data_IF_641002173767
#
_entry.id   IF_641002173767
#
_cell.length_a   1.000
_cell.length_b   1.000
_cell.length_c   1.000
_cell.angle_alpha   90.00
_cell.angle_beta   90.00
_cell.angle_gamma   90.00
#
_symmetry.space_group_name_H-M   'P 1'
#
loop_
_entity.id
_entity.type
_entity.pdbx_description
1 polymer ?
#
# COMPACT_ATOMS: atom_id res chain seq x y z
N UNK A 1 7.32 6.41 3.07
CA UNK A 1 6.47 6.01 2.19
C UNK A 1 6.05 7.75 1.88
N UNK A 2 6.11 8.49 0.64
CA UNK A 2 5.28 9.78 0.08
C UNK A 2 3.70 9.20 -0.94
N UNK A 3 3.11 10.08 -0.95
CA UNK A 3 1.61 10.20 -1.39
C UNK A 3 1.63 11.33 -1.76
N UNK A 4 0.44 11.19 -2.93
CA UNK A 4 0.54 12.42 -4.24
C UNK A 4 -0.88 11.75 -4.93
N UNK A 5 -2.24 13.04 -4.71
CA UNK A 5 -2.77 12.78 -5.60
C UNK A 5 -3.12 13.68 -6.56
N UNK A 6 -3.11 13.74 -7.75
CA UNK A 6 -3.16 15.09 -8.71
C UNK A 6 -4.27 14.25 -9.79
N UNK A 7 -5.48 15.20 -10.11
CA UNK A 7 -6.35 14.80 -11.43
C UNK A 7 -6.95 14.10 -11.18
N UNK A 8 -6.97 13.22 -10.18
CA UNK A 8 -7.92 11.62 -9.84
C UNK A 8 -6.84 10.74 -9.84
N UNK A 9 -5.60 11.08 -9.95
CA UNK A 9 -4.73 10.01 -10.38
C UNK A 9 -3.64 9.71 -9.40
N UNK A 10 -3.88 8.88 -8.55
CA UNK A 10 -3.18 8.34 -7.42
C UNK A 10 -1.80 7.52 -7.48
N UNK A 11 -0.63 8.69 -7.37
CA UNK A 11 0.53 8.20 -6.97
C UNK A 11 0.93 8.05 -5.88
N UNK A 12 2.08 6.93 -5.28
CA UNK A 12 2.71 6.32 -4.18
C UNK A 12 4.24 6.00 -4.74
N UNK A 13 4.79 6.45 -3.11
CA UNK A 13 6.78 6.33 -3.44
C UNK A 13 6.75 5.96 -2.31
N UNK A 14 7.08 4.68 -2.85
CA UNK A 14 7.36 3.42 -1.24
C UNK A 14 9.18 3.02 -1.04
N UNK A 15 9.14 3.15 -0.09
CA UNK A 15 10.62 2.89 0.87
C UNK A 15 10.73 1.51 0.80
N UNK A 16 11.43 0.83 -0.55
CA UNK A 16 12.10 -1.01 -0.07
C UNK A 16 13.59 -0.69 -0.17
N UNK A 17 14.11 -2.06 0.23
CA UNK A 17 15.35 -2.91 0.16
C UNK A 17 14.95 -3.74 -0.34
N UNK A 18 14.08 -4.27 -0.93
CA UNK A 18 13.95 -5.50 -1.35
C UNK A 18 13.88 -5.99 -2.94
N UNK A 19 13.37 -4.49 -3.76
CA UNK A 19 13.45 -4.62 -4.91
C UNK A 19 14.34 -3.29 -5.38
N UNK A 20 15.19 -3.42 -5.99
CA UNK A 20 16.38 -2.39 -6.64
C UNK A 20 15.39 -1.58 -7.86
N UNK A 21 15.67 -0.33 -7.60
CA UNK A 21 14.81 0.30 -8.66
C UNK A 21 13.38 0.55 -8.67
N UNK A 22 12.77 0.05 -7.53
CA UNK A 22 11.56 0.22 -6.89
C UNK A 22 11.10 1.27 -6.05
N UNK A 23 12.53 1.46 -5.22
CA UNK A 23 12.67 2.38 -4.09
C UNK A 23 12.97 3.90 -4.24
N UNK A 24 11.88 4.68 -3.74
CA UNK A 24 11.76 6.17 -3.37
C UNK A 24 11.42 6.40 -5.25
N UNK A 25 11.15 5.72 -5.96
CA UNK A 25 9.97 6.38 -7.09
C UNK A 25 8.56 6.46 -7.25
N UNK A 26 7.95 7.00 -8.50
CA UNK A 26 6.77 7.00 -8.36
C UNK A 26 5.71 6.14 -9.01
N UNK A 27 4.88 5.47 -8.08
CA UNK A 27 4.43 4.18 -8.84
C UNK A 27 2.32 4.68 -8.91
N UNK A 28 2.39 4.35 -9.84
CA UNK A 28 0.55 4.69 -10.45
C UNK A 28 -0.44 3.54 -9.38
N UNK A 29 -1.30 3.98 -9.39
CA UNK A 29 -2.37 3.21 -8.41
C UNK A 29 -3.64 3.40 -9.33
N UNK A 30 -3.82 2.30 -10.30
CA UNK A 30 -5.45 2.85 -10.87
C UNK A 30 -6.76 2.84 -10.07
N UNK A 31 -6.73 1.80 -9.15
CA UNK A 31 -8.04 1.46 -8.85
C UNK A 31 -8.16 2.15 -7.07
N UNK A 32 -8.99 3.09 -7.10
CA UNK A 32 -9.71 4.07 -5.98
C UNK A 32 -9.34 3.10 -4.80
N UNK A 33 -10.16 2.19 -4.99
CA UNK A 33 -10.09 1.36 -3.39
C UNK A 33 -8.49 1.40 -3.15
N UNK A 34 -7.46 0.64 -3.23
CA UNK A 34 -6.08 0.44 -3.27
C UNK A 34 -5.45 1.83 -2.91
N UNK A 35 -5.61 3.04 -3.76
CA UNK A 35 -5.40 4.54 -3.59
C UNK A 35 -5.77 4.80 -1.60
N UNK A 36 -6.89 4.06 -1.63
CA UNK A 36 -7.56 4.87 0.04
C UNK A 36 -6.84 4.10 0.72
N UNK A 37 -6.63 3.00 0.74
CA UNK A 37 -6.23 1.91 1.16
C UNK A 37 -4.33 2.73 1.77
N UNK A 38 -3.90 2.66 0.44
CA UNK A 38 -2.35 3.12 0.48
C UNK A 38 -2.18 4.87 1.57
N UNK A 39 -2.97 5.04 0.86
CA UNK A 39 -3.41 6.77 1.97
C UNK A 39 -3.78 6.49 3.46
N UNK A 40 -4.55 5.73 3.96
CA UNK A 40 -4.72 4.96 5.30
C UNK A 40 -3.49 4.37 5.91
N UNK A 41 -3.13 3.56 5.54
CA UNK A 41 -1.78 3.09 5.40
C UNK A 41 -1.24 4.21 5.84
N UNK A 42 -0.66 5.21 5.07
CA UNK A 42 0.65 6.14 5.37
C UNK A 42 0.28 6.71 6.67
N UNK A 43 -1.02 7.50 6.53
CA UNK A 43 -1.83 8.36 7.60
C UNK A 43 -1.39 7.45 9.11
N UNK A 44 -1.71 5.88 8.98
CA UNK A 44 -1.44 5.29 10.12
C UNK A 44 0.18 4.77 10.75
N UNK A 45 0.81 5.36 9.65
CA UNK A 45 2.34 5.10 9.65
C UNK A 45 2.72 3.33 9.58
N UNK A 46 1.55 2.55 8.71
CA UNK A 46 1.65 1.41 8.88
C UNK A 46 2.37 0.28 7.83
N UNK A 47 3.21 -0.33 7.80
CA UNK A 47 4.26 -1.49 6.90
C UNK A 47 3.16 -1.87 6.21
N UNK A 48 3.36 -2.17 4.34
CA UNK A 48 2.64 -2.34 4.01
C UNK A 48 3.27 -3.49 2.94
N UNK A 49 2.44 -4.32 2.43
CA UNK A 49 3.21 -5.30 0.81
C UNK A 49 2.16 -4.78 0.18
N UNK A 50 2.89 -4.46 -1.17
CA UNK A 50 2.54 -4.63 -2.68
C UNK A 50 2.25 -5.18 -3.51
N UNK A 51 1.44 -5.48 -4.31
CA UNK A 51 1.78 -6.54 -5.47
C UNK A 51 1.81 -5.09 -6.89
N UNK A 52 2.71 -5.15 -7.68
CA UNK A 52 2.61 -3.94 -8.59
C UNK A 52 3.30 -5.11 -9.87
N UNK A 53 2.90 -4.56 -10.86
CA UNK A 53 3.19 -4.74 -12.71
C UNK A 53 3.90 -3.98 -13.26
N UNK A 54 4.31 -4.55 -13.96
CA UNK A 54 5.39 -3.03 -15.17
C UNK A 54 4.30 -2.56 -15.81
N UNK A 55 4.39 -1.12 -15.74
CA UNK A 55 3.34 -0.36 -16.81
C UNK A 55 3.66 0.10 -17.97
N UNK A 56 2.98 0.29 -18.84
CA UNK A 56 3.41 0.43 -20.20
C UNK A 56 3.50 2.21 -20.87
N UNK A 57 3.36 3.30 -19.36
CA UNK A 57 3.66 4.39 -18.79
C UNK A 57 5.29 5.06 -18.65
N UNK A 58 5.93 5.28 -19.34
CA UNK A 58 7.07 5.94 -18.85
C UNK A 58 7.52 6.48 -18.08
N UNK A 59 6.64 7.20 -17.37
CA UNK A 59 6.33 8.26 -16.26
C UNK A 59 6.41 7.89 -15.43
N UNK A 60 5.79 6.40 -15.28
CA UNK A 60 5.65 5.58 -13.88
C UNK A 60 6.68 4.46 -13.68
N UNK A 61 7.27 3.89 -12.53
CA UNK A 61 7.77 3.13 -12.92
C UNK A 61 7.28 1.42 -12.74
N UNK A 62 5.69 1.79 -12.16
CA UNK A 62 5.36 0.25 -12.28
C UNK A 62 3.14 0.95 -11.28
N UNK A 63 2.90 0.31 -12.10
CA UNK A 63 1.31 0.32 -11.37
C UNK A 63 0.61 -0.91 -10.33
N UNK A 64 0.57 -0.10 -9.69
CA UNK A 64 0.22 -1.17 -8.17
C UNK A 64 -1.10 -1.39 -7.82
N UNK A 65 -1.41 -3.00 -8.25
CA UNK A 65 -2.21 -4.28 -8.56
C UNK A 65 -3.15 -4.61 -7.41
N UNK A 66 -2.37 -4.71 -6.28
CA UNK A 66 -2.51 -5.06 -4.97
C UNK A 66 -1.86 -4.69 -4.23
N UNK A 67 -2.97 -3.99 -2.96
CA UNK A 67 -1.95 -3.75 -1.24
C UNK A 67 -2.39 -4.67 0.08
N UNK A 68 -1.40 -4.63 0.87
CA UNK A 68 -2.28 -5.51 2.46
C UNK A 68 -1.58 -4.79 3.42
N UNK A 69 -1.85 -4.15 4.46
CA UNK A 69 -1.32 -4.16 5.42
C UNK A 69 -0.72 -5.34 6.33
N UNK A 70 0.74 -4.96 6.46
CA UNK A 70 1.09 -6.29 6.93
C UNK A 70 1.03 -6.38 8.61
N UNK A 71 0.44 -5.05 9.31
CA UNK A 71 0.55 -5.39 10.67
C UNK A 71 -0.88 -5.60 10.84
N UNK A 72 -1.38 -6.78 10.83
CA UNK A 72 -2.73 -7.59 10.67
C UNK A 72 -2.34 -8.44 12.48
N UNK A 73 -2.60 -8.03 13.50
CA UNK A 73 -3.47 -8.24 14.59
C UNK A 73 -4.86 -8.50 14.97
N UNK A 74 -5.28 -8.76 13.59
CA UNK A 74 -6.51 -8.73 13.47
C UNK A 74 -6.98 -10.35 13.69
N UNK A 75 -7.59 -9.90 14.96
CA UNK A 75 -8.48 -11.36 15.57
C UNK A 75 -9.73 -11.15 15.30
N UNK A 76 -10.31 -12.04 14.21
CA UNK A 76 -11.52 -12.34 13.90
C UNK A 76 -12.17 -13.77 13.52
N UNK A 77 -13.28 -13.86 14.32
CA UNK A 77 -13.95 -13.07 15.49
C UNK A 77 -13.33 -12.31 16.39
N UNK A 78 -14.15 -11.26 17.18
CA UNK A 78 -13.45 -10.60 18.48
C UNK A 78 -13.71 -11.60 19.77
N UNK A 79 -13.66 -12.60 19.40
CA UNK A 79 -13.22 -13.50 21.17
C UNK A 79 -12.13 -13.15 21.66
N UNK A 80 -12.48 -11.90 22.98
CA UNK A 80 -11.23 -11.90 24.01
C UNK A 80 -11.66 -13.68 24.78
N UNK A 81 -10.33 -14.04 25.17
CA UNK A 81 -10.25 -15.37 25.72
C UNK A 81 -11.19 -14.55 27.26
N UNK A 82 -12.57 -15.15 27.56
CA UNK A 82 -13.48 -15.09 28.88
C UNK A 82 -12.38 -15.49 29.44
N UNK A 83 -11.49 -15.56 30.59
CA UNK A 83 -11.16 -16.04 31.55
C UNK A 83 -12.50 -17.08 32.44
N UNK A 84 -12.87 -18.30 32.03
CA UNK A 84 -13.29 -19.15 32.47
C UNK A 84 -12.46 -19.54 33.32
N UNK A 85 -13.02 -19.27 34.65
CA UNK A 85 -12.40 -19.49 36.44
C UNK A 85 -13.01 -20.89 36.24
#
# INVERSE_FOLDING_TARGET
MAFVIQNDNCHISIKTNTISGYSNIWHYIEKEKICKLAQLAYVLGKNITINAQENSNPDYASTIVDIAVTDTTIQWPPYNKSNHN
#
